data_IF_395103327779
#
_entry.id   IF_395103327779
#
_cell.length_a   1.000
_cell.length_b   1.000
_cell.length_c   1.000
_cell.angle_alpha   90.00
_cell.angle_beta   90.00
_cell.angle_gamma   90.00
#
_symmetry.space_group_name_H-M   'P 1'
#
loop_
_entity.id
_entity.type
_entity.pdbx_description
1 polymer ?
#
# COMPACT_ATOMS: atom_id res chain seq x y z
N UNK A 1 26.76 1.42 44.75
CA UNK A 1 26.14 2.44 44.43
C UNK A 1 25.29 1.70 43.15
N UNK A 2 24.07 1.87 43.66
CA UNK A 2 23.08 0.82 43.15
C UNK A 2 22.24 2.27 41.80
N UNK A 3 22.50 1.15 40.40
CA UNK A 3 22.22 1.90 39.10
C UNK A 3 20.64 2.67 39.81
N UNK A 4 20.38 3.81 38.98
CA UNK A 4 18.69 3.90 39.35
C UNK A 4 17.75 2.68 38.35
N UNK A 5 16.64 2.83 38.96
CA UNK A 5 15.50 1.70 38.36
C UNK A 5 14.67 2.49 37.57
N UNK A 6 15.04 1.91 36.15
CA UNK A 6 14.22 2.56 35.06
C UNK A 6 12.49 1.86 35.36
N UNK A 7 11.88 2.98 35.92
CA UNK A 7 10.48 2.99 36.20
C UNK A 7 9.97 3.27 34.97
N UNK A 8 8.73 1.89 33.98
CA UNK A 8 7.83 1.90 33.28
C UNK A 8 7.07 3.20 33.53
N UNK A 9 6.86 3.81 34.19
CA UNK A 9 5.95 5.22 33.84
C UNK A 9 6.49 6.19 33.16
N UNK A 10 8.03 5.82 32.83
CA UNK A 10 8.34 6.97 31.74
C UNK A 10 7.74 6.96 30.01
N UNK A 11 7.19 5.92 29.79
CA UNK A 11 6.90 5.43 28.64
C UNK A 11 5.12 5.68 28.75
N UNK A 12 4.65 6.15 29.76
CA UNK A 12 3.11 6.01 29.81
C UNK A 12 2.28 7.88 29.69
N UNK A 13 3.95 8.08 28.84
CA UNK A 13 3.63 9.83 28.67
C UNK A 13 3.80 10.47 26.84
N UNK A 14 3.89 8.99 25.88
CA UNK A 14 3.46 9.19 24.83
C UNK A 14 1.91 9.13 24.73
N UNK A 15 0.76 10.14 25.27
CA UNK A 15 -0.42 9.86 24.89
C UNK A 15 -0.76 9.00 23.73
N UNK A 16 -1.14 7.62 23.65
CA UNK A 16 -1.45 6.74 22.22
C UNK A 16 -2.46 7.68 21.58
N UNK A 17 -1.88 8.46 20.82
CA UNK A 17 -3.11 9.15 20.03
C UNK A 17 -3.71 7.78 19.07
N UNK A 18 -5.40 7.94 19.07
CA UNK A 18 -5.90 6.71 18.81
C UNK A 18 -5.85 6.48 17.14
N UNK A 19 -4.91 5.49 17.02
CA UNK A 19 -4.68 5.27 15.14
C UNK A 19 -6.44 4.92 14.95
N UNK A 20 -6.48 5.58 13.83
CA UNK A 20 -7.75 5.34 13.05
C UNK A 20 -7.44 5.11 11.59
N UNK A 21 -7.69 3.53 11.67
CA UNK A 21 -7.74 3.03 9.98
C UNK A 21 -8.97 3.76 9.25
N UNK A 22 -8.75 3.93 8.13
CA UNK A 22 -9.63 4.50 7.12
C UNK A 22 -9.70 3.45 6.14
N UNK A 23 -10.82 2.66 6.41
CA UNK A 23 -11.36 1.19 5.27
C UNK A 23 -11.64 2.41 3.92
N UNK A 24 -10.99 2.37 2.89
CA UNK A 24 -11.16 3.36 1.44
C UNK A 24 -11.74 1.80 0.32
N UNK A 25 -12.65 2.20 0.42
CA UNK A 25 -13.35 1.45 -0.84
C UNK A 25 -13.71 2.53 -1.90
N UNK A 26 -14.52 1.54 -2.71
CA UNK A 26 -15.21 2.61 -4.27
C UNK A 26 -15.88 3.63 -3.77
N UNK A 27 -16.62 3.98 -2.71
CA UNK A 27 -17.86 5.26 -2.22
C UNK A 27 -17.04 6.19 -1.21
N UNK A 28 -16.27 6.10 -0.99
CA UNK A 28 -15.59 7.09 -0.19
C UNK A 28 -13.61 7.43 -0.73
N UNK A 29 -13.65 6.81 -1.60
CA UNK A 29 -12.31 6.89 -2.82
C UNK A 29 -11.79 8.44 -2.50
N UNK A 30 -12.77 9.30 -3.28
CA UNK A 30 -12.37 10.87 -3.51
C UNK A 30 -12.18 11.42 -2.21
N UNK A 31 -13.07 11.45 -0.56
CA UNK A 31 -13.43 11.96 -0.33
C UNK A 31 -11.85 11.62 0.76
N UNK A 32 -11.76 10.75 0.78
CA UNK A 32 -9.82 10.36 1.68
C UNK A 32 -8.97 10.92 1.09
N UNK A 33 -8.42 10.64 -0.30
CA UNK A 33 -7.88 11.20 -1.35
C UNK A 33 -7.49 13.65 -1.35
N UNK A 34 -8.75 13.52 -0.57
CA UNK A 34 -8.76 14.94 -0.58
C UNK A 34 -8.32 15.08 0.93
N UNK A 35 -8.45 14.09 2.26
CA UNK A 35 -8.03 14.66 3.31
C UNK A 35 -6.23 13.79 2.98
N UNK A 36 -5.63 13.44 2.18
CA UNK A 36 -4.21 12.86 2.40
C UNK A 36 -3.63 14.35 1.49
N UNK A 37 -4.10 14.66 0.18
CA UNK A 37 -3.91 15.89 -0.26
C UNK A 37 -3.90 17.46 0.95
N UNK A 38 -4.54 17.45 1.68
CA UNK A 38 -4.54 18.35 2.96
C UNK A 38 -3.35 18.32 3.71
N UNK A 39 -2.97 17.09 3.82
CA UNK A 39 -1.99 16.84 4.55
C UNK A 39 -0.03 16.65 4.66
N UNK A 40 -0.50 16.20 3.17
CA UNK A 40 0.72 15.65 2.56
C UNK A 40 1.98 16.39 3.00
N UNK A 41 1.42 17.89 2.27
CA UNK A 41 2.62 18.99 3.16
C UNK A 41 2.88 19.33 4.10
N UNK A 42 2.68 18.73 5.29
CA UNK A 42 3.08 18.66 6.61
C UNK A 42 3.51 16.95 6.91
N UNK A 43 2.97 16.16 6.80
CA UNK A 43 3.18 14.70 6.64
C UNK A 43 3.73 14.07 5.63
N UNK A 44 4.94 14.72 4.72
CA UNK A 44 5.71 14.74 3.99
C UNK A 44 6.73 12.69 3.82
N UNK A 45 6.66 12.20 5.14
CA UNK A 45 7.08 11.01 4.84
C UNK A 45 6.00 9.31 5.01
N UNK A 46 6.19 8.97 3.68
CA UNK A 46 5.19 8.20 3.68
C UNK A 46 5.40 6.74 3.74
N UNK A 47 4.89 6.12 4.54
CA UNK A 47 5.32 4.57 4.85
C UNK A 47 4.02 3.89 4.03
N UNK A 48 4.47 3.13 2.92
CA UNK A 48 3.69 2.10 2.54
C UNK A 48 3.81 0.63 2.77
N UNK A 49 2.47 -0.44 2.16
CA UNK A 49 2.93 -1.71 2.48
C UNK A 49 1.49 -2.24 1.09
N UNK A 50 2.01 -3.15 0.77
CA UNK A 50 0.46 -4.11 -0.02
C UNK A 50 0.20 -5.73 -0.04
N UNK A 51 -0.92 -5.70 0.05
CA UNK A 51 -0.87 -7.25 -0.23
C UNK A 51 -1.73 -7.43 -1.59
N UNK A 52 -1.28 -8.52 -2.26
CA UNK A 52 -1.62 -9.65 -3.26
C UNK A 52 -1.42 -10.44 -3.53
N UNK A 53 -1.90 -11.58 -4.71
CA UNK A 53 -2.00 -13.10 -4.59
C UNK A 53 -1.02 -13.62 -4.15
N UNK A 54 -0.27 -13.55 -4.30
CA UNK A 54 1.06 -14.10 -4.24
C UNK A 54 1.95 -13.79 -5.16
N UNK A 55 2.65 -15.09 -5.30
CA UNK A 55 3.66 -15.48 -6.74
C UNK A 55 2.86 -16.47 -7.57
N UNK A 56 2.49 -16.38 -8.87
CA UNK A 56 1.44 -17.63 -10.05
C UNK A 56 2.89 -18.37 -10.72
N UNK A 57 3.62 -17.26 -11.14
CA UNK A 57 4.79 -17.72 -12.10
C UNK A 57 5.88 -17.68 -12.15
N UNK A 58 6.72 -18.34 -12.79
CA UNK A 58 8.09 -18.11 -12.89
C UNK A 58 8.63 -18.05 -13.80
N UNK A 59 9.81 -17.13 -14.02
CA UNK A 59 9.98 -16.53 -15.79
C UNK A 59 10.93 -17.21 -16.04
N UNK A 60 10.60 -18.07 -17.49
CA UNK A 60 11.96 -19.17 -17.75
C UNK A 60 12.68 -18.82 -19.06
N UNK A 61 13.99 -19.08 -18.76
CA UNK A 61 15.09 -18.37 -20.01
C UNK A 61 16.64 -18.38 -18.63
N UNK A 62 17.53 -18.08 -19.66
CA UNK A 62 18.49 -17.92 -18.94
C UNK A 62 19.19 -16.29 -18.86
N UNK A 63 19.48 -16.11 -17.10
CA UNK A 63 19.43 -14.57 -16.90
C UNK A 63 21.07 -14.26 -17.21
N UNK A 64 21.44 -12.91 -16.61
CA UNK A 64 22.72 -12.60 -16.29
C UNK A 64 23.03 -12.13 -15.08
N UNK A 65 22.17 -12.22 -14.40
CA UNK A 65 22.31 -12.37 -12.56
C UNK A 65 20.96 -12.74 -11.82
N UNK A 66 21.43 -12.57 -10.91
CA UNK A 66 20.23 -13.05 -10.15
C UNK A 66 19.05 -12.19 -9.85
N UNK A 67 19.62 -10.35 -9.86
CA UNK A 67 19.16 -9.65 -9.94
C UNK A 67 18.14 -9.08 -11.07
N UNK A 68 18.49 -9.80 -12.09
CA UNK A 68 17.58 -9.88 -13.64
C UNK A 68 16.74 -10.90 -12.93
N UNK A 69 16.73 -11.88 -13.18
CA UNK A 69 15.99 -12.84 -12.68
C UNK A 69 14.96 -12.36 -12.02
N UNK A 70 15.05 -11.92 -10.09
CA UNK A 70 14.34 -11.26 -9.54
C UNK A 70 13.60 -10.25 -10.08
N UNK A 71 14.12 -8.76 -10.80
CA UNK A 71 13.34 -8.06 -11.37
C UNK A 71 12.17 -8.72 -12.78
N UNK A 72 12.68 -9.51 -13.58
CA UNK A 72 12.09 -10.47 -14.34
C UNK A 72 10.49 -10.92 -13.25
N UNK A 73 10.81 -11.88 -12.46
CA UNK A 73 9.84 -12.94 -11.51
C UNK A 73 8.97 -11.61 -11.23
N UNK A 74 9.34 -10.45 -10.40
CA UNK A 74 8.01 -9.56 -9.98
C UNK A 74 7.50 -9.00 -11.16
N UNK A 75 8.13 -8.13 -12.27
CA UNK A 75 7.60 -7.71 -13.61
C UNK A 75 6.28 -8.89 -14.09
N UNK A 76 6.71 -10.06 -14.12
CA UNK A 76 5.90 -11.12 -14.67
C UNK A 76 4.64 -11.16 -13.97
N UNK A 77 4.81 -11.46 -12.68
CA UNK A 77 3.48 -11.58 -11.21
C UNK A 77 2.80 -10.15 -11.27
N UNK A 78 3.54 -9.38 -11.30
CA UNK A 78 3.07 -7.83 -10.90
C UNK A 78 2.06 -7.40 -12.09
N UNK A 79 2.62 -8.11 -13.28
CA UNK A 79 1.32 -7.78 -14.67
C UNK A 79 0.18 -8.51 -14.81
N UNK A 80 0.59 -9.99 -14.60
CA UNK A 80 -0.83 -10.76 -14.87
C UNK A 80 -1.67 -11.10 -13.18
N UNK A 81 -0.97 -10.76 -12.15
CA UNK A 81 -2.19 -10.31 -10.95
C UNK A 81 -2.45 -9.01 -10.92
N UNK A 82 -3.70 -8.85 -9.81
CA UNK A 82 -4.53 -7.91 -9.20
C UNK A 82 -3.69 -7.70 -7.94
N UNK A 83 -3.83 -6.04 -7.70
CA UNK A 83 -3.61 -5.47 -6.36
C UNK A 83 -4.63 -5.82 -5.37
N UNK A 84 -4.27 -6.51 -4.04
CA UNK A 84 -5.57 -6.41 -3.17
C UNK A 84 -6.09 -5.20 -2.21
N UNK A 85 -4.98 -5.06 -1.53
CA UNK A 85 -4.87 -3.50 -0.77
C UNK A 85 -3.30 -3.07 -0.97
N UNK A 86 -3.39 -1.72 -0.61
CA UNK A 86 -2.78 -0.80 -0.61
C UNK A 86 -2.46 0.28 1.04
N UNK A 87 -1.75 0.06 2.24
CA UNK A 87 -1.78 0.98 3.37
C UNK A 87 -0.61 1.98 3.02
N UNK A 88 -1.39 3.31 3.39
CA UNK A 88 -0.85 4.56 3.65
C UNK A 88 -0.56 4.93 5.12
N UNK A 89 0.55 5.62 5.39
CA UNK A 89 0.95 5.88 7.05
C UNK A 89 1.48 7.08 6.74
N UNK A 90 1.11 8.54 6.69
CA UNK A 90 1.51 9.59 7.06
C UNK A 90 1.99 10.35 7.92
N UNK A 91 3.37 10.61 7.93
CA UNK A 91 4.02 11.00 9.23
C UNK A 91 5.01 12.26 9.26
N UNK A 92 4.98 13.41 10.04
CA UNK A 92 6.35 14.28 9.80
C UNK A 92 7.48 13.99 10.31
N UNK A 93 8.66 14.79 10.10
CA UNK A 93 9.84 14.50 10.50
C UNK A 93 10.14 13.69 11.72
N UNK A 94 8.89 13.92 12.60
CA UNK A 94 9.70 13.52 13.91
C UNK A 94 9.08 12.39 14.31
N UNK A 95 7.98 11.51 12.85
CA UNK A 95 7.75 9.99 13.10
C UNK A 95 6.41 10.24 13.71
N UNK A 96 5.76 11.67 13.91
CA UNK A 96 4.59 11.51 14.93
C UNK A 96 3.35 11.39 13.39
N UNK A 97 2.33 11.06 13.70
CA UNK A 97 0.73 10.91 13.10
C UNK A 97 0.04 12.52 12.67
N UNK A 98 -0.66 12.54 11.59
CA UNK A 98 -1.52 13.54 11.95
C UNK A 98 -2.74 13.70 13.00
N UNK A 99 -3.03 14.64 13.46
CA UNK A 99 -4.22 15.25 14.72
C UNK A 99 -5.20 13.98 14.90
N UNK A 100 -5.72 13.43 14.01
CA UNK A 100 -6.60 12.45 13.62
C UNK A 100 -6.22 10.88 14.28
N UNK A 101 -4.73 10.78 13.85
CA UNK A 101 -4.01 9.72 13.78
C UNK A 101 -4.23 8.61 12.79
N UNK A 102 -4.59 9.24 11.80
CA UNK A 102 -5.46 9.08 10.56
C UNK A 102 -4.20 7.61 9.56
N UNK A 103 -4.82 6.85 9.56
CA UNK A 103 -3.99 5.88 8.27
C UNK A 103 -4.89 4.97 7.69
N UNK A 104 -4.29 4.83 6.39
CA UNK A 104 -5.59 4.71 4.82
C UNK A 104 -5.12 2.81 4.61
N UNK A 105 -6.26 2.64 4.61
CA UNK A 105 -6.06 1.19 4.19
C UNK A 105 -7.00 0.80 2.65
N UNK A 106 -6.13 1.30 0.91
CA UNK A 106 -7.03 0.93 0.30
C UNK A 106 -7.33 -0.05 -0.27
N UNK A 107 -9.04 -0.68 -0.59
CA UNK A 107 -9.52 -1.59 -0.48
C UNK A 107 -9.60 -1.98 -2.39
N UNK A 108 -8.93 -2.78 -3.02
CA UNK A 108 -9.22 -2.77 -4.40
C UNK A 108 -10.22 -3.56 -5.07
N UNK A 109 -10.66 -3.93 -6.54
CA UNK A 109 -11.48 -4.75 -6.89
C UNK A 109 -10.75 -6.00 -7.14
N UNK A 110 -11.52 -7.18 -6.84
CA UNK A 110 -10.73 -8.39 -6.82
C UNK A 110 -12.00 -9.64 -6.75
N UNK A 111 -11.82 -10.41 -7.90
CA UNK A 111 -12.47 -11.69 -8.42
C UNK A 111 -12.00 -12.88 -8.31
N UNK A 112 -12.79 -13.44 -7.43
CA UNK A 112 -12.16 -14.86 -7.06
C UNK A 112 -12.44 -15.96 -8.19
N UNK A 113 -13.38 -15.59 -8.45
CA UNK A 113 -13.57 -16.17 -10.01
C UNK A 113 -12.73 -15.88 -11.22
N UNK A 114 -12.28 -14.54 -11.46
CA UNK A 114 -11.92 -14.07 -13.04
C UNK A 114 -10.57 -13.89 -12.72
N UNK A 115 -10.13 -13.39 -11.36
CA UNK A 115 -8.57 -13.42 -11.34
C UNK A 115 -7.70 -14.47 -11.14
N UNK A 116 -6.65 -14.27 -11.11
CA UNK A 116 -5.42 -15.38 -10.58
C UNK A 116 -4.68 -15.10 -9.52
N UNK A 117 -4.53 -16.06 -9.00
CA UNK A 117 -4.14 -16.20 -7.74
C UNK A 117 -3.44 -17.60 -7.15
N UNK A 118 -2.48 -17.18 -6.10
CA UNK A 118 -1.59 -18.69 -5.20
C UNK A 118 -2.51 -18.68 -4.48
N UNK A 119 -3.21 -20.20 -4.33
CA UNK A 119 -4.11 -20.62 -2.89
C UNK A 119 -3.43 -20.39 -1.62
N UNK A 120 -2.40 -20.52 -1.57
CA UNK A 120 -1.48 -20.24 0.27
C UNK A 120 -1.76 -18.85 0.30
N UNK A 121 -1.33 -17.67 -0.37
CA UNK A 121 -1.83 -16.31 -0.01
C UNK A 121 -3.18 -16.10 -0.17
N UNK A 122 -4.20 -16.79 -0.81
CA UNK A 122 -5.40 -16.29 -0.28
C UNK A 122 -5.99 -16.69 0.55
N UNK A 123 -5.43 -17.91 1.12
CA UNK A 123 -5.68 -18.56 2.43
C UNK A 123 -5.41 -17.83 3.58
N UNK A 124 -3.98 -17.29 3.54
CA UNK A 124 -3.54 -16.56 4.33
C UNK A 124 -4.13 -15.04 4.62
N UNK A 125 -4.48 -13.90 3.40
CA UNK A 125 -5.22 -13.22 3.22
C UNK A 125 -6.69 -13.51 3.99
N UNK A 126 -7.37 -14.13 3.85
CA UNK A 126 -8.53 -14.94 4.08
C UNK A 126 -8.58 -15.17 5.72
N UNK A 127 -7.91 -15.41 6.56
CA UNK A 127 -7.09 -15.76 7.98
C UNK A 127 -6.63 -14.42 8.61
N UNK A 128 -6.01 -13.52 7.64
CA UNK A 128 -5.60 -12.28 7.92
C UNK A 128 -6.99 -11.30 7.99
N UNK A 129 -8.09 -11.61 7.80
CA UNK A 129 -9.76 -10.64 7.56
C UNK A 129 -9.77 -10.27 6.31
N UNK A 130 -9.10 -10.34 5.44
CA UNK A 130 -9.83 -10.42 4.12
C UNK A 130 -11.08 -10.78 3.60
N UNK A 131 -11.75 -9.49 3.11
CA UNK A 131 -13.54 -9.93 2.84
C UNK A 131 -13.45 -9.78 1.22
N UNK A 132 -13.00 -10.95 0.51
CA UNK A 132 -13.19 -10.76 -0.93
C UNK A 132 -14.68 -10.69 -1.85
N UNK A 133 -15.65 -10.60 -1.11
CA UNK A 133 -17.01 -10.95 -1.60
C UNK A 133 -16.82 -9.46 -1.73
N UNK A 134 -16.52 -8.71 -0.82
CA UNK A 134 -16.49 -6.63 -0.30
C UNK A 134 -15.71 -6.76 -1.64
N UNK A 135 -14.36 -7.02 -1.78
CA UNK A 135 -13.87 -6.82 -2.66
C UNK A 135 -14.10 -6.91 -4.03
N UNK A 136 -15.18 -7.82 -4.51
CA UNK A 136 -15.49 -7.80 -5.44
C UNK A 136 -16.80 -6.96 -5.96
N UNK A 137 -17.52 -6.25 -4.82
CA UNK A 137 -18.56 -5.90 -5.27
C UNK A 137 -18.41 -4.07 -4.74
N UNK A 138 -17.46 -4.05 -3.90
CA UNK A 138 -17.53 -2.46 -3.74
C UNK A 138 -15.81 -1.96 -3.29
N UNK A 139 -15.07 -2.72 -3.79
CA UNK A 139 -13.42 -2.48 -4.57
C UNK A 139 -13.55 -1.38 -5.44
N UNK A 140 -12.32 -0.78 -4.99
CA UNK A 140 -11.68 0.45 -6.17
C UNK A 140 -10.94 -0.43 -7.03
N UNK A 141 -12.18 0.27 -8.46
CA UNK A 141 -11.18 0.34 -9.43
C UNK A 141 -9.64 1.18 -9.76
N UNK A 142 -8.48 -0.26 -10.18
CA UNK A 142 -7.19 0.14 -9.79
C UNK A 142 -6.72 1.80 -10.47
N UNK A 143 -7.75 2.01 -11.57
CA UNK A 143 -7.20 2.89 -12.31
C UNK A 143 -7.76 4.22 -11.85
N UNK A 144 -9.03 4.21 -10.73
CA UNK A 144 -9.39 5.66 -10.21
C UNK A 144 -8.47 5.59 -9.18
N UNK A 145 -7.98 4.66 -8.88
CA UNK A 145 -6.74 5.32 -7.89
C UNK A 145 -5.99 5.71 -7.86
N UNK A 146 -5.22 5.21 -9.24
CA UNK A 146 -4.16 5.88 -10.12
C UNK A 146 -4.13 7.24 -10.65
N UNK A 147 -5.83 7.57 -11.31
CA UNK A 147 -5.42 8.79 -11.43
C UNK A 147 -5.32 9.86 -10.09
N UNK A 148 -6.00 9.64 -9.27
CA UNK A 148 -6.23 10.21 -7.78
C UNK A 148 -4.94 10.73 -7.31
N UNK A 149 -3.79 9.08 -7.32
CA UNK A 149 -2.70 8.99 -6.45
C UNK A 149 -1.69 9.83 -7.59
N UNK A 150 -1.49 9.96 -8.68
CA UNK A 150 -1.29 11.11 -9.94
C UNK A 150 -1.34 12.37 -9.80
N UNK A 151 -2.25 12.67 -9.11
CA UNK A 151 -2.96 14.32 -8.89
C UNK A 151 -2.58 14.71 -7.44
N UNK A 152 -2.10 13.99 -6.17
CA UNK A 152 -2.44 13.95 -5.20
C UNK A 152 -1.15 14.48 -4.48
N UNK A 153 0.01 14.98 -5.34
CA UNK A 153 1.30 14.98 -4.70
C UNK A 153 1.79 13.93 -3.98
N UNK A 154 1.72 12.59 -3.71
CA UNK A 154 2.35 11.69 -3.31
C UNK A 154 3.80 11.04 -4.11
N UNK A 155 3.69 11.45 -5.37
CA UNK A 155 4.04 11.02 -6.50
C UNK A 155 4.58 12.21 -7.39
N UNK A 156 6.27 12.18 -8.03
CA UNK A 156 6.51 13.43 -8.37
C UNK A 156 6.51 14.65 -8.01
N UNK A 157 7.02 14.62 -6.59
CA UNK A 157 7.20 16.00 -5.41
C UNK A 157 8.45 15.03 -4.53
N UNK A 158 9.43 16.09 -5.18
CA UNK A 158 10.79 15.98 -4.85
C UNK A 158 10.63 16.26 -2.91
N UNK A 159 9.66 17.06 -2.09
CA UNK A 159 9.62 16.86 -0.68
C UNK A 159 8.96 15.53 0.06
N UNK A 160 8.40 14.95 -0.92
CA UNK A 160 7.79 13.92 -0.20
C UNK A 160 9.17 12.21 -0.26
N UNK A 161 9.15 11.80 1.37
CA UNK A 161 9.62 10.75 1.48
C UNK A 161 9.28 9.52 1.52
N UNK A 162 9.46 8.48 0.86
CA UNK A 162 8.69 7.03 0.77
C UNK A 162 9.60 6.31 1.98
N UNK A 163 9.39 5.44 2.78
CA UNK A 163 9.77 4.62 3.60
C UNK A 163 8.95 3.39 3.60
N UNK A 164 9.89 2.26 3.02
CA UNK A 164 9.20 0.93 2.91
C UNK A 164 10.23 0.02 3.46
N UNK A 165 9.69 -1.57 3.33
CA UNK A 165 10.14 -2.96 3.82
C UNK A 165 9.90 -3.51 2.51
N UNK A 166 11.62 -4.55 1.72
CA UNK A 166 10.80 -5.89 0.95
C UNK A 166 10.70 -5.15 0.06
N UNK A 167 10.44 -3.72 -0.38
CA UNK A 167 9.02 -3.10 -1.48
C UNK A 167 9.22 -3.56 -2.80
N UNK A 168 9.80 -4.47 -3.10
CA UNK A 168 10.17 -4.88 -4.74
C UNK A 168 8.77 -5.23 -5.79
N UNK A 169 7.64 -5.67 -4.56
CA UNK A 169 6.54 -5.92 -5.25
C UNK A 169 5.56 -4.94 -5.05
N UNK A 170 5.64 -3.86 -3.97
CA UNK A 170 4.91 -2.86 -3.65
C UNK A 170 4.88 -1.90 -4.58
N UNK A 171 6.28 -1.14 -4.68
CA UNK A 171 6.53 -0.57 -6.07
C UNK A 171 6.24 -0.86 -7.41
N UNK A 172 6.05 -2.28 -7.63
CA UNK A 172 6.06 -2.80 -8.93
C UNK A 172 4.28 -2.41 -9.20
N UNK A 173 3.40 -2.34 -8.29
CA UNK A 173 1.83 -2.42 -7.99
C UNK A 173 2.04 -0.98 -8.05
N UNK A 174 2.52 -0.40 -7.52
CA UNK A 174 2.16 1.06 -6.73
C UNK A 174 2.72 1.71 -8.90
N UNK A 175 3.63 1.38 -8.97
CA UNK A 175 3.66 1.43 -10.58
C UNK A 175 3.09 1.66 -11.83
N UNK A 176 2.57 0.10 -11.54
CA UNK A 176 1.81 0.02 -12.56
C UNK A 176 -0.05 0.52 -12.58
N UNK A 177 -0.26 0.79 -11.15
CA UNK A 177 -1.53 1.08 -10.99
C UNK A 177 -1.52 2.94 -11.75
N UNK A 178 -0.44 3.72 -11.85
CA UNK A 178 -0.21 4.59 -12.36
C UNK A 178 -0.28 4.37 -14.04
N UNK A 179 1.08 3.55 -14.28
CA UNK A 179 1.25 3.46 -16.17
C UNK A 179 -0.28 2.91 -17.10
N UNK A 180 -0.83 1.79 -15.98
CA UNK A 180 -2.06 1.55 -16.37
C UNK A 180 -2.93 2.47 -17.50
N UNK A 181 -3.24 4.02 -16.51
CA UNK A 181 -3.90 4.96 -16.82
C UNK A 181 -3.12 5.70 -18.10
N UNK A 182 -2.05 5.89 -17.90
CA UNK A 182 -1.29 6.89 -19.27
C UNK A 182 -1.66 5.45 -20.32
N UNK A 183 -1.63 4.31 -20.25
CA UNK A 183 -1.58 3.73 -21.73
C UNK A 183 -3.49 3.64 -22.74
N UNK A 184 -4.37 3.98 -21.64
CA UNK A 184 -5.79 4.63 -22.08
C UNK A 184 -5.88 5.81 -22.93
N UNK A 185 -4.55 6.80 -22.92
CA UNK A 185 -5.25 7.98 -23.49
C UNK A 185 -4.19 8.40 -24.70
N UNK A 186 -3.53 6.93 -25.40
CA UNK A 186 -3.05 6.87 -26.53
C UNK A 186 -3.84 5.92 -27.54
#
# INVERSE_FOLDING_TARGET
MSLPSFTMSKLQTLTSKDVKIHDVWKDNLEKEWERIRDIIADYPFVAFDTEFPGIVGTPTGAYRSKEEFQYNQIKCNVNILKLIQVGFCLTNAKGELPPGGDIWQFNFEFSMDEDMYAMESIELLKRSGIDFDRHQKDGIPVEEFGALLTTSGLVVNDDVTWLTFHSCFDFGYLIKSIIVLMLKWF
#
